data_IF_261006753181
#
_entry.id   IF_261006753181
#
_cell.length_a   1.000
_cell.length_b   1.000
_cell.length_c   1.000
_cell.angle_alpha   90.00
_cell.angle_beta   90.00
_cell.angle_gamma   90.00
#
_symmetry.space_group_name_H-M   'P 1'
#
loop_
_entity.id
_entity.type
_entity.pdbx_description
1 polymer ?
#
# COMPACT_ATOMS: atom_id res chain seq x y z
N UNK A 1 -9.45 -12.73 16.48
CA UNK A 1 -7.63 -13.01 16.58
C UNK A 1 -7.03 -12.71 15.39
N UNK A 2 -6.51 -11.57 14.86
CA UNK A 2 -5.20 -11.33 13.93
C UNK A 2 -4.62 -12.45 13.62
N UNK A 3 -4.32 -13.70 12.72
CA UNK A 3 -3.43 -14.45 12.27
C UNK A 3 -2.08 -13.91 12.54
N UNK A 4 -1.24 -14.84 12.95
CA UNK A 4 -0.08 -14.86 13.09
C UNK A 4 0.72 -14.73 11.25
N UNK A 5 1.27 -13.47 11.29
CA UNK A 5 1.73 -13.76 9.71
C UNK A 5 2.94 -13.76 9.79
N UNK A 6 3.67 -14.81 9.03
CA UNK A 6 4.67 -15.33 9.27
C UNK A 6 5.75 -14.23 8.76
N UNK A 7 7.15 -13.83 9.55
CA UNK A 7 7.92 -12.81 8.94
C UNK A 7 8.37 -12.90 7.70
N UNK A 8 8.53 -14.03 6.51
CA UNK A 8 9.04 -14.42 5.32
C UNK A 8 7.89 -13.20 4.54
N UNK A 9 6.98 -12.90 4.00
CA UNK A 9 6.19 -12.16 3.54
C UNK A 9 6.75 -10.55 3.59
N UNK A 10 6.63 -10.36 4.73
CA UNK A 10 6.95 -8.38 4.86
C UNK A 10 8.38 -8.51 4.81
N UNK A 11 9.58 -9.63 5.27
CA UNK A 11 11.04 -9.32 5.11
C UNK A 11 11.20 -9.37 3.28
N UNK A 12 10.75 -10.73 2.93
CA UNK A 12 10.62 -10.31 1.62
C UNK A 12 10.59 -9.42 0.64
N UNK A 13 9.08 -8.49 0.94
CA UNK A 13 8.42 -7.69 0.43
C UNK A 13 9.57 -6.70 0.61
N UNK A 14 10.16 -6.29 1.85
CA UNK A 14 10.82 -5.31 2.17
C UNK A 14 12.30 -5.13 1.68
N UNK A 15 13.06 -6.37 1.55
CA UNK A 15 14.08 -6.40 0.71
C UNK A 15 13.69 -6.12 -0.86
N UNK A 16 12.49 -6.67 -1.50
CA UNK A 16 12.17 -6.62 -2.85
C UNK A 16 12.56 -4.80 -2.98
N UNK A 17 11.77 -4.24 -2.02
CA UNK A 17 11.31 -2.87 -1.84
C UNK A 17 12.42 -2.46 -2.19
N UNK A 18 13.70 -2.59 -0.96
CA UNK A 18 14.54 -1.87 -1.31
C UNK A 18 15.50 -2.26 -1.97
N UNK A 19 16.08 -3.32 -2.54
CA UNK A 19 16.57 -3.32 -3.92
C UNK A 19 15.99 -2.70 -5.19
N UNK A 20 14.51 -2.87 -5.36
CA UNK A 20 13.91 -1.72 -6.57
C UNK A 20 13.89 -0.15 -6.25
N UNK A 21 14.42 -0.08 -5.03
CA UNK A 21 14.67 1.32 -4.99
C UNK A 21 16.41 2.19 -5.09
N UNK A 22 16.53 0.74 -4.54
CA UNK A 22 17.90 0.93 -5.23
C UNK A 22 18.51 1.17 -6.40
N UNK A 23 17.77 -0.25 -7.27
CA UNK A 23 18.39 0.19 -8.89
C UNK A 23 17.44 1.33 -9.41
N UNK A 24 16.43 1.64 -9.15
CA UNK A 24 15.64 3.12 -9.54
C UNK A 24 16.73 4.36 -9.61
N UNK A 25 16.80 3.98 -8.15
CA UNK A 25 18.10 5.64 -7.71
C UNK A 25 19.56 5.55 -8.32
N UNK A 26 19.62 4.18 -9.00
CA UNK A 26 21.33 4.18 -9.72
C UNK A 26 21.12 4.33 -10.93
N UNK A 27 19.84 4.24 -11.35
CA UNK A 27 19.32 4.80 -12.91
C UNK A 27 19.86 3.47 -13.69
N UNK A 28 19.49 2.42 -13.34
CA UNK A 28 20.12 0.98 -13.42
C UNK A 28 19.59 1.00 -14.88
N UNK A 29 19.95 0.74 -15.92
CA UNK A 29 19.97 0.71 -17.72
C UNK A 29 18.84 -0.41 -18.24
N UNK A 30 18.73 -1.51 -17.30
CA UNK A 30 17.11 -2.97 -17.62
C UNK A 30 16.39 -2.22 -17.23
N UNK A 31 15.96 -1.64 -15.71
CA UNK A 31 14.84 -1.11 -15.27
C UNK A 31 14.39 0.36 -16.09
N UNK A 32 15.63 1.11 -16.29
CA UNK A 32 14.92 2.09 -17.15
C UNK A 32 14.27 1.72 -18.56
N UNK A 33 15.05 0.96 -19.65
CA UNK A 33 14.43 0.41 -20.26
C UNK A 33 13.27 -0.62 -20.86
N UNK A 34 12.94 -1.48 -19.62
CA UNK A 34 11.94 -1.99 -19.03
C UNK A 34 10.29 -0.83 -19.13
N UNK A 35 11.00 0.62 -17.99
CA UNK A 35 10.20 1.57 -18.18
C UNK A 35 9.40 2.66 -19.09
N UNK A 36 10.64 2.55 -19.71
CA UNK A 36 10.56 3.26 -21.21
C UNK A 36 9.42 3.05 -22.03
N UNK A 37 9.89 1.34 -22.24
CA UNK A 37 9.39 0.53 -23.08
C UNK A 37 7.93 0.60 -23.40
N UNK A 38 7.60 0.23 -22.15
CA UNK A 38 6.28 -0.26 -21.53
C UNK A 38 4.93 1.09 -21.59
N UNK A 39 6.22 2.52 -21.01
CA UNK A 39 5.58 3.57 -20.94
C UNK A 39 5.26 4.11 -22.58
N UNK A 40 5.98 3.89 -23.55
CA UNK A 40 5.45 4.33 -24.90
C UNK A 40 4.70 3.59 -25.56
N UNK A 41 4.55 2.28 -24.92
CA UNK A 41 3.29 1.18 -25.44
C UNK A 41 2.26 1.96 -24.81
N UNK A 42 1.76 2.47 -23.53
CA UNK A 42 1.19 2.96 -23.36
C UNK A 42 0.60 4.21 -24.41
N UNK A 43 1.60 5.18 -24.06
CA UNK A 43 1.52 6.66 -25.03
C UNK A 43 0.82 6.57 -26.01
N UNK A 44 1.22 5.60 -26.39
CA UNK A 44 0.34 5.10 -27.99
C UNK A 44 -0.78 5.02 -27.56
N UNK A 45 -1.14 3.49 -26.99
CA UNK A 45 -2.48 3.18 -26.55
C UNK A 45 -3.20 4.14 -26.23
N UNK A 46 -3.06 5.19 -25.05
CA UNK A 46 -3.54 6.37 -24.88
C UNK A 46 -4.26 7.27 -25.50
N UNK A 47 -2.76 7.44 -26.41
CA UNK A 47 -3.47 8.67 -28.02
C UNK A 47 -4.75 8.16 -28.24
N UNK A 48 -4.64 6.97 -28.79
CA UNK A 48 -5.32 6.00 -29.82
C UNK A 48 -7.76 5.84 -28.99
N UNK A 49 -7.03 6.35 -27.51
CA UNK A 49 -8.21 5.65 -26.72
C UNK A 49 -8.44 7.32 -25.40
N UNK A 50 -9.12 8.16 -26.14
CA UNK A 50 -8.47 9.04 -25.17
C UNK A 50 -9.79 9.59 -24.34
N UNK A 51 -11.20 8.78 -24.92
CA UNK A 51 -12.62 8.36 -23.68
C UNK A 51 -11.93 7.53 -22.90
N UNK A 52 -11.58 6.24 -23.15
CA UNK A 52 -10.98 5.47 -21.82
C UNK A 52 -10.27 6.30 -20.52
N UNK A 53 -8.94 6.99 -21.31
CA UNK A 53 -8.27 7.83 -20.79
C UNK A 53 -8.87 8.73 -19.59
N UNK A 54 -9.69 9.03 -19.87
CA UNK A 54 -10.76 10.34 -19.01
C UNK A 54 -11.46 9.62 -18.40
N UNK A 55 -12.28 8.48 -18.56
CA UNK A 55 -13.08 7.55 -17.44
C UNK A 55 -11.77 7.24 -16.10
N UNK A 56 -10.57 6.77 -16.90
CA UNK A 56 -9.55 6.38 -15.62
C UNK A 56 -8.63 7.26 -15.03
N UNK A 57 -8.68 8.73 -15.39
CA UNK A 57 -8.64 9.91 -14.87
C UNK A 57 -9.53 10.02 -13.33
N UNK A 58 -10.88 10.00 -13.20
CA UNK A 58 -11.45 10.08 -12.58
C UNK A 58 -11.83 8.65 -11.87
N UNK A 59 -11.86 7.76 -11.84
CA UNK A 59 -11.88 6.67 -11.35
C UNK A 59 -10.53 5.68 -10.49
N UNK A 60 -9.40 6.68 -11.12
CA UNK A 60 -8.42 6.00 -10.11
C UNK A 60 -8.14 6.64 -9.07
N UNK A 61 -8.97 7.79 -8.79
CA UNK A 61 -8.87 8.74 -7.59
C UNK A 61 -9.63 8.52 -6.68
N UNK A 62 -10.24 7.34 -6.50
CA UNK A 62 -11.04 6.37 -5.27
C UNK A 62 -9.84 5.51 -4.46
N UNK A 63 -8.38 5.66 -5.24
CA UNK A 63 -7.52 5.52 -4.22
C UNK A 63 -6.02 6.49 -3.78
N UNK A 64 -6.57 7.40 -3.68
CA UNK A 64 -6.01 8.70 -4.07
C UNK A 64 -5.84 9.06 -2.53
N UNK A 65 -4.69 10.08 -1.67
CA UNK A 65 -4.63 9.85 -0.60
C UNK A 65 -5.95 10.22 0.44
N UNK A 66 -6.32 11.51 -0.19
CA UNK A 66 -7.74 11.87 0.75
C UNK A 66 -8.99 10.41 1.09
N UNK A 67 -9.12 10.15 -0.23
CA UNK A 67 -10.39 8.53 -0.28
C UNK A 67 -9.57 7.93 0.98
N UNK A 68 -8.32 7.18 0.93
CA UNK A 68 -7.39 6.51 1.58
C UNK A 68 -7.68 6.61 3.14
N UNK A 69 -7.48 8.06 3.89
CA UNK A 69 -7.27 8.91 4.56
C UNK A 69 -8.48 8.77 5.08
N UNK A 70 -9.49 9.10 4.46
CA UNK A 70 -11.24 9.56 5.33
C UNK A 70 -11.59 7.69 5.44
N UNK A 71 -11.55 7.02 4.60
CA UNK A 71 -12.05 5.71 4.49
C UNK A 71 -11.15 5.27 5.85
N UNK A 72 -9.71 5.33 6.02
CA UNK A 72 -9.42 4.71 6.75
C UNK A 72 -9.82 5.54 8.56
N UNK A 73 -9.76 7.06 8.59
CA UNK A 73 -10.35 6.96 9.50
C UNK A 73 -11.46 6.58 9.64
N UNK A 74 -12.61 6.56 9.17
CA UNK A 74 -13.92 6.42 9.31
C UNK A 74 -14.30 4.34 9.61
N UNK A 75 -13.20 3.59 8.95
CA UNK A 75 -13.12 2.29 9.56
C UNK A 75 -12.27 2.19 10.95
N UNK A 76 -11.85 3.21 11.13
CA UNK A 76 -11.01 2.78 13.00
C UNK A 76 -11.85 3.22 13.90
N UNK A 77 -12.61 4.74 13.40
CA UNK A 77 -13.77 5.41 14.40
C UNK A 77 -14.87 4.02 14.82
N UNK A 78 -15.63 3.39 13.90
CA UNK A 78 -16.29 2.22 13.49
C UNK A 78 -15.59 1.88 14.16
N UNK A 79 -14.97 0.70 14.64
CA UNK A 79 -14.06 -0.20 15.08
C UNK A 79 -14.04 0.10 16.59
N UNK A 80 -13.67 1.19 16.73
CA UNK A 80 -13.65 2.03 18.07
C UNK A 80 -15.07 1.57 18.81
N UNK A 81 -15.99 2.40 18.16
CA UNK A 81 -17.14 2.63 18.81
C UNK A 81 -17.86 0.99 18.92
N UNK A 82 -17.57 -0.06 18.20
CA UNK A 82 -17.65 -0.89 18.25
C UNK A 82 -17.31 -1.89 19.26
N UNK A 83 -15.95 -1.36 20.04
CA UNK A 83 -15.20 -2.27 20.94
C UNK A 83 -14.23 -2.60 20.44
N UNK A 84 -13.90 -2.89 18.80
CA UNK A 84 -13.01 -4.06 18.60
C UNK A 84 -11.26 -3.08 18.09
N UNK A 85 -11.09 -2.99 19.59
CA UNK A 85 -9.54 -1.93 19.53
C UNK A 85 -8.48 -2.31 18.71
N UNK A 86 -8.28 -3.90 18.45
CA UNK A 86 -6.95 -4.52 17.80
C UNK A 86 -7.35 -3.77 16.24
N UNK A 87 -8.06 -4.71 15.86
CA UNK A 87 -8.81 -4.42 14.14
C UNK A 87 -8.40 -2.69 14.52
N UNK A 88 -9.05 -1.75 15.04
CA UNK A 88 -8.77 -0.29 15.23
C UNK A 88 -7.55 0.24 15.05
N UNK A 89 -6.90 -0.24 15.68
CA UNK A 89 -5.53 0.38 15.50
C UNK A 89 -4.40 -0.23 14.57
N UNK A 90 -4.96 -1.62 13.95
CA UNK A 90 -4.53 -1.82 12.83
C UNK A 90 -5.06 -0.63 11.84
N UNK A 91 -5.97 -0.27 11.49
CA UNK A 91 -6.67 0.75 10.19
C UNK A 91 -5.63 2.12 10.86
N UNK A 92 -5.72 2.70 11.94
CA UNK A 92 -5.29 3.88 12.46
C UNK A 92 -3.87 3.57 11.95
N UNK A 93 -2.81 2.58 12.56
CA UNK A 93 -1.70 2.77 11.94
C UNK A 93 -1.09 2.46 10.23
N UNK A 94 -1.96 1.77 9.75
CA UNK A 94 -1.74 1.31 8.29
C UNK A 94 -1.64 3.01 7.62
N UNK A 95 -3.57 3.69 8.07
CA UNK A 95 -3.48 5.19 7.35
C UNK A 95 -2.77 5.78 7.37
N UNK A 96 -1.72 6.08 9.05
CA UNK A 96 -0.69 6.96 9.20
C UNK A 96 0.47 6.45 8.44
N UNK A 97 0.96 5.40 8.57
CA UNK A 97 2.15 4.63 8.27
C UNK A 97 2.40 4.56 6.27
N UNK A 98 1.24 4.40 5.57
CA UNK A 98 1.26 4.09 4.19
C UNK A 98 1.53 5.79 3.24
N UNK A 99 0.84 6.73 4.17
CA UNK A 99 1.13 7.78 3.34
C UNK A 99 2.34 8.57 3.80
N UNK A 100 3.28 8.62 5.23
CA UNK A 100 3.93 8.94 5.58
C UNK A 100 5.41 8.59 5.27
N UNK A 101 5.25 7.12 5.05
CA UNK A 101 6.36 6.70 4.14
C UNK A 101 6.60 6.59 2.76
N UNK A 102 5.43 6.60 2.12
CA UNK A 102 5.42 7.10 0.40
C UNK A 102 5.60 8.70 0.23
N UNK A 103 5.11 9.71 1.33
CA UNK A 103 5.64 11.02 1.60
C UNK A 103 6.93 11.07 1.70
N UNK A 104 7.56 10.69 2.50
CA UNK A 104 8.94 10.70 2.69
C UNK A 104 10.16 10.10 1.57
N UNK A 105 9.59 9.16 1.05
CA UNK A 105 10.54 8.45 -0.46
C UNK A 105 10.35 9.42 -1.12
N UNK A 106 8.85 10.47 -1.71
CA UNK A 106 8.61 11.50 -2.36
C UNK A 106 9.32 12.28 -1.96
N UNK A 107 10.00 12.67 -0.91
CA UNK A 107 10.96 13.55 -0.47
C UNK A 107 12.25 13.53 -0.62
N UNK A 108 12.94 11.97 0.00
CA UNK A 108 14.02 11.77 -0.26
C UNK A 108 14.67 11.72 -1.47
N UNK A 109 13.33 11.17 -2.34
CA UNK A 109 14.31 10.10 -3.75
C UNK A 109 13.61 11.29 -4.87
N UNK A 110 14.42 11.73 -5.98
CA UNK A 110 14.41 12.60 -7.25
C UNK A 110 14.23 11.46 -8.46
N UNK A 111 12.88 11.24 -7.99
CA UNK A 111 12.56 10.14 -9.74
C UNK A 111 11.55 10.92 -10.66
N UNK A 112 12.04 11.48 -12.16
CA UNK A 112 11.04 12.21 -12.35
C UNK A 112 10.01 11.31 -13.34
N UNK A 113 8.73 11.54 -13.34
CA UNK A 113 7.73 11.09 -13.92
C UNK A 113 7.58 10.27 -15.35
N UNK A 114 6.89 9.80 -16.37
CA UNK A 114 6.88 9.59 -17.75
C UNK A 114 6.68 11.14 -18.22
N UNK A 115 7.32 11.12 -19.40
CA UNK A 115 6.78 12.59 -20.02
C UNK A 115 5.70 12.94 -20.68
N UNK A 116 4.93 13.67 -20.91
CA UNK A 116 3.62 13.95 -21.87
C UNK A 116 2.50 12.72 -21.14
N UNK A 117 2.38 12.84 -19.63
CA UNK A 117 1.60 11.77 -19.16
C UNK A 117 0.06 12.95 -18.98
N UNK A 118 -0.83 11.81 -18.82
CA UNK A 118 -1.94 12.03 -19.22
C UNK A 118 -2.62 12.65 -18.20
N UNK A 119 -2.13 13.13 -17.33
CA UNK A 119 -2.31 13.44 -15.55
C UNK A 119 -0.99 14.58 -15.64
N UNK A 120 -1.34 15.75 -14.86
CA UNK A 120 -0.30 16.73 -14.19
C UNK A 120 -0.31 16.17 -13.05
N UNK A 121 0.95 15.79 -12.36
CA UNK A 121 1.83 15.78 -11.35
C UNK A 121 2.88 16.00 -10.51
N UNK A 122 3.09 17.23 -10.40
CA UNK A 122 4.60 17.76 -9.94
C UNK A 122 5.09 17.27 -9.00
N UNK A 123 5.32 15.87 -8.86
CA UNK A 123 5.78 15.52 -7.57
C UNK A 123 6.64 14.05 -8.10
N UNK A 124 7.84 13.68 -7.41
CA UNK A 124 8.46 12.48 -7.70
C UNK A 124 7.54 11.56 -8.14
N UNK A 125 8.15 10.21 -8.53
CA UNK A 125 7.40 8.91 -9.30
C UNK A 125 7.59 7.95 -8.28
N UNK A 126 8.10 8.00 -7.69
CA UNK A 126 8.66 6.69 -6.49
C UNK A 126 8.21 6.54 -4.87
N UNK A 127 8.02 5.66 -4.46
CA UNK A 127 6.77 4.31 -5.01
C UNK A 127 5.50 5.55 -5.31
N UNK A 128 4.39 4.50 -6.08
CA UNK A 128 3.04 5.00 -6.64
C UNK A 128 2.38 4.48 -5.46
N UNK A 129 1.89 6.36 -4.63
CA UNK A 129 0.91 6.30 -3.55
C UNK A 129 -0.68 5.97 -4.44
N UNK A 130 -0.64 5.64 -4.91
CA UNK A 130 -2.91 5.22 -5.47
C UNK A 130 -2.43 3.88 -5.38
N UNK A 131 -1.05 3.30 -5.70
CA UNK A 131 -0.53 2.01 -5.63
C UNK A 131 -0.81 1.31 -4.72
N UNK A 132 -0.02 2.04 -3.76
CA UNK A 132 0.32 1.97 -2.25
C UNK A 132 -0.85 1.49 -1.23
N UNK A 133 -2.02 2.98 -1.10
CA UNK A 133 -3.06 2.75 -0.71
C UNK A 133 -4.14 1.79 -0.84
N UNK A 134 -4.33 1.27 -2.51
CA UNK A 134 -5.10 0.57 -2.74
C UNK A 134 -4.70 -1.14 -2.52
N UNK A 135 -3.53 -1.66 -2.40
CA UNK A 135 -2.67 -2.29 -2.06
C UNK A 135 -2.96 -2.60 -0.14
N UNK A 136 -2.61 -1.72 0.38
CA UNK A 136 -2.87 -1.56 1.48
C UNK A 136 -4.31 -1.61 2.19
N UNK A 137 -5.03 -0.96 1.90
CA UNK A 137 -6.15 -0.85 2.01
C UNK A 137 -7.48 -2.67 1.46
N UNK A 138 -6.90 -3.15 0.57
CA UNK A 138 -6.81 -4.75 0.46
C UNK A 138 -6.86 -5.71 1.38
N UNK A 139 -5.55 -5.11 1.35
CA UNK A 139 -4.48 -5.98 2.51
C UNK A 139 -5.44 -6.27 3.81
N UNK A 140 -5.89 -4.85 4.82
CA UNK A 140 -6.51 -4.64 5.65
C UNK A 140 -8.06 -5.58 5.56
N UNK A 141 -8.71 -4.84 4.61
CA UNK A 141 -9.92 -5.49 4.04
C UNK A 141 -9.54 -7.23 4.25
N UNK A 142 -8.77 -7.99 3.67
CA UNK A 142 -8.81 -9.19 4.09
C UNK A 142 -8.09 -9.55 5.11
N UNK A 143 -7.32 -8.95 6.00
CA UNK A 143 -6.80 -9.12 7.83
C UNK A 143 -8.64 -9.28 8.35
N UNK A 144 -9.32 -8.27 7.96
CA UNK A 144 -9.96 -7.85 9.04
C UNK A 144 -11.21 -8.84 8.99
N UNK A 145 -12.04 -9.37 7.42
CA UNK A 145 -13.06 -10.08 7.11
C UNK A 145 -12.27 -11.59 7.03
N UNK A 146 -11.08 -11.61 6.95
CA UNK A 146 -10.45 -13.41 7.01
C UNK A 146 -11.25 -14.66 8.14
N UNK A 147 -11.31 -13.91 9.60
CA UNK A 147 -11.85 -14.74 10.46
C UNK A 147 -13.13 -14.97 10.11
N UNK A 148 -14.20 -14.19 9.26
CA UNK A 148 -15.60 -14.10 9.41
C UNK A 148 -16.24 -14.55 7.78
N UNK A 149 -14.88 -15.08 6.84
CA UNK A 149 -15.74 -15.50 6.43
C UNK A 149 -15.71 -16.76 6.24
N UNK A 150 -15.65 -18.02 5.37
CA UNK A 150 -15.99 -19.21 4.51
C UNK A 150 -15.05 -19.15 3.53
N UNK A 151 -14.40 -20.32 3.52
CA UNK A 151 -13.82 -20.51 2.21
C UNK A 151 -13.62 -19.63 0.84
N UNK A 152 -15.39 -19.84 0.43
CA UNK A 152 -15.66 -18.63 -0.86
C UNK A 152 -15.14 -17.42 -0.22
N UNK A 153 -15.96 -17.21 0.76
CA UNK A 153 -15.91 -16.06 0.64
C UNK A 153 -14.25 -15.16 1.49
N UNK A 154 -13.56 -16.05 1.93
CA UNK A 154 -11.84 -15.73 1.63
C UNK A 154 -11.07 -15.61 0.08
N UNK A 155 -11.74 -16.54 -0.40
CA UNK A 155 -11.45 -16.57 -1.91
C UNK A 155 -11.56 -15.29 -2.61
N UNK A 156 -12.94 -14.95 -2.90
CA UNK A 156 -13.34 -13.55 -2.81
C UNK A 156 -12.96 -12.90 -2.63
N UNK A 157 -12.15 -12.10 -1.21
CA UNK A 157 -12.17 -11.00 -0.90
C UNK A 157 -10.31 -10.95 -1.30
N UNK A 158 -9.67 -11.90 -1.28
CA UNK A 158 -8.48 -11.69 -2.22
C UNK A 158 -8.60 -11.58 -3.38
N UNK A 159 -9.32 -12.27 -3.90
CA UNK A 159 -9.64 -11.83 -5.20
C UNK A 159 -9.70 -10.56 -5.46
N UNK A 160 -10.86 -10.19 -4.64
CA UNK A 160 -10.97 -9.05 -5.02
C UNK A 160 -9.91 -7.88 -4.72
N UNK A 161 -9.21 -8.09 -3.91
CA UNK A 161 -7.94 -7.20 -3.20
C UNK A 161 -7.04 -6.91 -4.50
N UNK A 162 -6.97 -8.25 -5.20
CA UNK A 162 -5.77 -8.67 -6.13
C UNK A 162 -6.32 -7.76 -7.12
N UNK A 163 -7.59 -7.93 -7.76
CA UNK A 163 -8.64 -7.25 -8.91
C UNK A 163 -8.03 -5.42 -9.09
N UNK A 164 -8.77 -5.21 -7.54
CA UNK A 164 -8.08 -3.65 -6.92
C UNK A 164 -7.01 -3.59 -7.05
N UNK A 165 -6.39 -3.96 -6.70
CA UNK A 165 -4.48 -3.69 -6.65
C UNK A 165 -3.74 -3.16 -7.80
N UNK A 166 -4.28 -4.51 -8.84
CA UNK A 166 -4.08 -4.09 -10.02
C UNK A 166 -4.00 -3.38 -10.98
N UNK A 167 -5.75 -3.65 -10.83
CA UNK A 167 -6.61 -2.39 -11.97
C UNK A 167 -5.51 -0.85 -11.10
N UNK A 168 -5.56 -0.65 -10.35
CA UNK A 168 -5.47 0.77 -9.71
C UNK A 168 -4.14 0.70 -10.28
N UNK A 169 -2.78 0.17 -10.03
CA UNK A 169 -1.61 -0.11 -10.36
C UNK A 169 -1.50 0.01 -11.93
N UNK A 170 -2.67 -0.78 -13.11
CA UNK A 170 -2.48 -0.73 -14.22
C UNK A 170 -2.81 0.92 -14.74
N UNK A 171 -3.84 1.59 -13.71
CA UNK A 171 -3.90 3.11 -14.52
C UNK A 171 -3.13 4.05 -14.54
N UNK A 172 -2.75 3.65 -13.31
CA UNK A 172 -1.49 4.87 -13.17
C UNK A 172 -0.23 4.44 -14.31
N UNK A 173 -0.06 3.41 -14.84
CA UNK A 173 0.99 3.26 -15.96
C UNK A 173 0.38 3.94 -17.01
N UNK A 174 -1.15 3.21 -17.15
CA UNK A 174 -1.85 3.64 -18.91
C UNK A 174 -2.01 4.82 -18.89
N UNK A 175 -2.09 6.17 -17.62
CA UNK A 175 -2.16 7.45 -17.49
C UNK A 175 -0.87 8.05 -17.61
N UNK A 176 0.52 7.38 -17.80
CA UNK A 176 1.40 8.06 -17.65
C UNK A 176 1.86 8.34 -16.27
N UNK A 177 1.42 8.17 -15.18
CA UNK A 177 1.48 9.17 -14.09
C UNK A 177 2.33 8.41 -13.33
N UNK A 178 3.11 7.35 -13.52
CA UNK A 178 3.84 6.37 -13.10
C UNK A 178 4.72 5.32 -13.83
N UNK A 179 5.87 5.15 -13.80
CA UNK A 179 6.38 3.98 -14.64
C UNK A 179 6.12 2.35 -13.47
N UNK A 180 5.88 1.54 -14.39
CA UNK A 180 6.03 0.33 -13.96
C UNK A 180 6.68 0.29 -12.64
N UNK A 181 7.75 0.30 -12.48
CA UNK A 181 8.39 0.13 -11.13
C UNK A 181 8.44 0.82 -10.35
N UNK A 182 7.73 2.09 -10.37
CA UNK A 182 6.89 2.43 -9.37
C UNK A 182 5.75 2.15 -8.75
N UNK A 183 5.03 1.66 -9.62
CA UNK A 183 3.59 0.44 -8.97
C UNK A 183 4.09 -0.89 -8.55
N UNK A 184 4.94 -1.40 -8.94
CA UNK A 184 5.79 -2.63 -8.34
C UNK A 184 5.68 -1.92 -6.94
N UNK A 185 7.07 -0.84 -6.60
CA UNK A 185 7.45 -0.82 -5.30
C UNK A 185 6.07 -0.28 -4.55
N UNK A 186 4.92 0.42 -5.37
CA UNK A 186 4.04 0.89 -4.10
C UNK A 186 2.92 -0.56 -3.44
N UNK A 187 2.92 -1.53 -4.60
CA UNK A 187 2.67 -3.28 -4.12
C UNK A 187 3.66 -3.33 -2.77
N UNK A 188 5.43 -3.62 -3.35
CA UNK A 188 6.23 -3.92 -2.32
C UNK A 188 6.11 -3.33 -0.83
N UNK A 189 5.59 -2.00 -1.35
CA UNK A 189 5.51 -0.79 0.31
C UNK A 189 4.37 -1.59 1.06
N UNK A 190 3.38 -1.86 0.69
CA UNK A 190 2.17 -2.24 1.56
C UNK A 190 2.11 -3.81 2.21
N UNK A 191 2.98 -4.44 1.10
CA UNK A 191 3.41 -5.82 1.49
C UNK A 191 4.01 -5.55 2.43
N UNK A 192 5.00 -4.61 2.84
CA UNK A 192 6.32 -4.77 3.67
C UNK A 192 5.74 -4.15 4.99
N UNK A 193 4.58 -3.22 4.61
CA UNK A 193 4.47 -2.36 5.93
C UNK A 193 3.23 -3.25 6.97
N UNK A 194 2.12 -3.69 5.89
CA UNK A 194 0.50 -3.72 6.31
C UNK A 194 1.06 -5.10 7.51
N UNK A 195 1.21 -6.03 6.66
CA UNK A 195 1.83 -7.33 7.99
C UNK A 195 2.12 -7.20 8.42
N UNK A 196 4.05 -6.22 9.11
CA UNK A 196 4.47 -6.18 9.74
C UNK A 196 3.56 -5.12 11.29
N UNK A 197 2.64 -4.35 10.61
CA UNK A 197 1.88 -3.66 11.81
C UNK A 197 0.88 -4.43 12.07
N UNK A 198 0.51 -5.56 11.71
CA UNK A 198 -0.94 -6.84 11.94
C UNK A 198 0.07 -7.26 13.03
N UNK A 199 1.10 -7.76 12.87
CA UNK A 199 1.87 -8.71 13.15
C UNK A 199 2.29 -7.89 14.86
N UNK A 200 2.71 -6.83 14.79
CA UNK A 200 3.50 -6.33 15.94
C UNK A 200 2.01 -6.14 17.12
N UNK A 201 0.85 -5.54 16.46
CA UNK A 201 -0.30 -5.74 17.62
C UNK A 201 -0.95 -7.07 18.30
N UNK A 202 -0.42 -8.72 17.26
CA UNK A 202 -0.38 -9.26 17.29
C UNK A 202 -0.13 -10.27 18.68
N UNK A 203 1.40 -9.38 18.82
CA UNK A 203 2.48 -9.77 20.08
C UNK A 203 1.53 -10.18 21.48
N UNK A 204 1.72 -11.26 21.97
CA UNK A 204 1.34 -11.00 23.44
C UNK A 204 1.78 -10.09 24.40
N UNK A 205 1.53 -9.10 25.06
CA UNK A 205 1.91 -7.96 25.83
C UNK A 205 2.14 -8.83 27.35
N UNK A 206 3.77 -9.47 27.52
CA UNK A 206 4.02 -9.96 28.20
C UNK A 206 3.41 -9.04 29.68
N UNK A 207 3.20 -10.22 30.73
CA UNK A 207 3.03 -9.90 32.39
C UNK A 207 3.78 -8.58 32.38
N UNK A 208 3.12 -7.52 32.66
CA UNK A 208 3.48 -6.29 33.45
C UNK A 208 4.76 -6.91 34.80
N UNK A 209 5.53 -6.61 35.63
CA UNK A 209 6.33 -7.00 36.45
C UNK A 209 5.62 -7.17 37.39
N UNK A 210 4.92 -8.20 38.07
CA UNK A 210 4.17 -8.00 39.47
C UNK A 210 4.86 -7.08 40.06
N UNK A 211 4.59 -5.77 40.84
CA UNK A 211 4.74 -5.04 41.69
C UNK A 211 5.52 -5.95 42.62
N UNK A 212 6.78 -6.28 43.28
CA UNK A 212 7.30 -6.84 44.44
C UNK A 212 7.16 -5.84 45.54
N UNK A 213 5.44 -5.69 46.05
CA UNK A 213 5.33 -5.07 47.25
C UNK A 213 6.62 -5.70 48.27
N UNK A 214 7.45 -4.54 48.65
CA UNK A 214 8.27 -4.54 49.43
C UNK A 214 7.29 -4.69 51.13
N UNK A 215 7.59 -6.35 51.31
CA UNK A 215 6.99 -6.46 52.69
C UNK A 215 7.86 -5.91 53.84
N UNK A 216 7.83 -4.55 54.10
CA UNK A 216 8.76 -4.15 54.92
C UNK A 216 8.07 -4.59 56.62
N UNK A 217 8.66 -5.52 57.24
CA UNK A 217 8.67 -6.05 58.07
C UNK A 217 9.25 -5.50 59.15
N UNK A 218 8.03 -4.77 59.80
CA UNK A 218 8.51 -3.78 61.25
C UNK A 218 8.38 -4.60 62.37
#
# INVERSE_FOLDING_TARGET
>A
MIARIPLLVPSVALAAFLTLTALVTADWAPVDRFDVAMSDDMRRYGHEHLGLIDVLRVVTDVAATLPFVAAGIAATAFLLATGRRRPAYLCAWVTVLIPVLWGAMHWLLTRPRPQDGFVLVDSNGFPSGHTSHATAAGLVAVLLLWPHLARAGRIAVVALAVVFAVFIGATRVILLAHWPTDVLGGWLLAFAVVPLVARALSAPHGPFPADQGHMVVV
#
